data_IF_348628249014
#
_entry.id   IF_348628249014
#
_cell.length_a   1.000
_cell.length_b   1.000
_cell.length_c   1.000
_cell.angle_alpha   90.00
_cell.angle_beta   90.00
_cell.angle_gamma   90.00
#
_symmetry.space_group_name_H-M   'P 1'
#
loop_
_entity.id
_entity.type
_entity.pdbx_description
1 polymer ?
#
# COMPACT_ATOMS: atom_id res chain seq x y z
N UNK A 1 8.47 14.22 7.89
CA UNK A 1 7.80 13.92 8.67
C UNK A 1 6.91 12.37 7.77
N UNK A 2 6.62 11.33 8.51
CA UNK A 2 6.21 10.45 7.89
C UNK A 2 4.47 10.79 7.92
N UNK A 3 3.71 10.26 6.94
CA UNK A 3 2.83 9.98 6.71
C UNK A 3 1.67 9.01 6.63
N UNK A 4 0.27 9.07 6.86
CA UNK A 4 -0.60 8.19 6.44
C UNK A 4 -1.08 7.81 5.44
N UNK A 5 -0.76 7.04 4.25
CA UNK A 5 -0.85 6.81 2.88
C UNK A 5 -2.62 5.82 3.10
N UNK A 6 -3.65 6.27 2.26
CA UNK A 6 -4.68 4.92 2.08
C UNK A 6 -4.92 4.81 1.13
N UNK A 7 -4.68 3.63 0.15
CA UNK A 7 -4.76 3.15 -0.76
C UNK A 7 -5.60 1.80 -1.03
N UNK A 8 -7.06 2.50 -2.12
CA UNK A 8 -7.65 1.03 -2.22
C UNK A 8 -7.52 0.63 -3.37
N UNK A 9 -7.35 -0.96 -3.29
CA UNK A 9 -6.45 -1.72 -5.11
C UNK A 9 -7.06 -3.01 -4.30
N UNK A 10 -8.24 -3.26 -5.42
CA UNK A 10 -9.23 -4.07 -5.49
C UNK A 10 -10.04 -4.23 -4.68
N UNK A 11 -10.34 -5.11 -3.77
CA UNK A 11 -11.43 -4.90 -2.51
C UNK A 11 -10.64 -4.97 -1.15
N UNK A 12 -9.33 -4.26 -1.24
CA UNK A 12 -8.70 -3.99 -0.37
C UNK A 12 -8.59 -2.71 0.08
N UNK A 13 -8.49 -2.30 1.23
CA UNK A 13 -7.83 -1.26 2.18
C UNK A 13 -6.42 -1.49 2.48
N UNK A 14 -5.29 -0.72 2.12
CA UNK A 14 -3.70 -1.24 2.01
C UNK A 14 -3.90 0.71 3.15
N UNK A 15 -3.26 0.53 4.34
CA UNK A 15 -2.49 1.50 4.82
C UNK A 15 -1.11 1.55 5.02
N UNK A 16 -0.10 2.77 4.55
CA UNK A 16 1.32 2.45 4.62
C UNK A 16 1.15 3.90 4.99
N UNK A 17 2.82 3.89 5.91
CA UNK A 17 3.16 4.85 6.31
C UNK A 17 4.33 5.41 6.05
N UNK A 18 4.31 6.47 5.18
CA UNK A 18 5.74 6.93 4.29
C UNK A 18 5.94 8.39 4.12
N UNK A 19 7.12 8.95 3.98
CA UNK A 19 7.01 10.37 3.77
C UNK A 19 6.90 11.07 2.64
N UNK A 20 6.79 9.97 1.68
CA UNK A 20 6.71 10.03 0.19
C UNK A 20 5.43 9.04 -0.33
N UNK A 21 4.81 10.06 -1.09
CA UNK A 21 3.32 9.45 -1.58
C UNK A 21 3.45 8.11 -2.87
N UNK A 22 4.50 8.23 -4.01
CA UNK A 22 5.05 7.48 -4.86
C UNK A 22 5.52 6.26 -3.96
N UNK A 23 6.45 6.26 -3.09
CA UNK A 23 7.07 5.37 -2.59
C UNK A 23 5.78 4.45 -1.38
N UNK A 24 4.75 5.23 -1.16
CA UNK A 24 3.77 4.68 -0.27
C UNK A 24 2.85 4.02 -1.44
N UNK A 25 2.77 4.39 -2.26
CA UNK A 25 2.14 3.66 -3.60
C UNK A 25 2.37 2.44 -3.90
N UNK A 26 3.89 2.46 -4.31
CA UNK A 26 4.61 1.59 -4.53
C UNK A 26 4.62 0.13 -3.65
N UNK A 27 4.59 0.58 -2.41
CA UNK A 27 4.85 -0.44 -1.31
C UNK A 27 3.48 -0.69 -1.32
N UNK A 28 2.48 -0.36 -1.14
CA UNK A 28 0.92 -0.49 -1.03
C UNK A 28 0.73 -1.33 -1.99
N UNK A 29 1.07 -1.42 -3.92
CA UNK A 29 1.17 -2.65 -4.62
C UNK A 29 1.91 -3.62 -4.32
N UNK A 30 3.18 -3.25 -4.21
CA UNK A 30 4.08 -4.36 -3.73
C UNK A 30 2.91 -5.83 -2.68
N UNK A 31 2.44 -4.69 -1.64
CA UNK A 31 2.17 -5.84 -0.17
C UNK A 31 0.49 -6.46 -0.80
N UNK A 32 -0.20 -5.60 -2.25
CA UNK A 32 -1.04 -6.29 -2.68
C UNK A 32 -1.09 -7.81 -2.91
N UNK A 33 0.01 -7.30 -4.20
CA UNK A 33 0.87 -8.68 -4.83
C UNK A 33 0.89 -9.69 -4.57
N UNK A 34 1.93 -9.23 -3.01
CA UNK A 34 2.11 -10.48 -1.84
C UNK A 34 0.95 -11.24 -1.27
N UNK A 35 0.19 -10.43 -0.88
CA UNK A 35 -1.49 -11.24 -0.18
C UNK A 35 -2.23 -11.56 -1.55
N UNK A 36 -2.19 -11.30 -2.58
CA UNK A 36 -3.12 -12.33 -3.89
C UNK A 36 -1.95 -13.69 -3.53
N UNK A 37 -0.88 -14.23 -3.65
CA UNK A 37 0.16 -14.91 -3.79
C UNK A 37 -0.63 -16.15 -2.88
N UNK A 38 -1.15 -15.56 -1.26
CA UNK A 38 -1.22 -16.14 -0.43
C UNK A 38 -2.88 -16.93 -0.16
N UNK A 39 -3.33 -16.50 -1.30
CA UNK A 39 -5.27 -16.59 -1.43
C UNK A 39 -4.97 -17.59 -2.57
#
# INVERSE_FOLDING_TARGET
>A
MTRQWDFIIGNKLITVFDRNEEQAERKAMRLYEELKKTA
#
